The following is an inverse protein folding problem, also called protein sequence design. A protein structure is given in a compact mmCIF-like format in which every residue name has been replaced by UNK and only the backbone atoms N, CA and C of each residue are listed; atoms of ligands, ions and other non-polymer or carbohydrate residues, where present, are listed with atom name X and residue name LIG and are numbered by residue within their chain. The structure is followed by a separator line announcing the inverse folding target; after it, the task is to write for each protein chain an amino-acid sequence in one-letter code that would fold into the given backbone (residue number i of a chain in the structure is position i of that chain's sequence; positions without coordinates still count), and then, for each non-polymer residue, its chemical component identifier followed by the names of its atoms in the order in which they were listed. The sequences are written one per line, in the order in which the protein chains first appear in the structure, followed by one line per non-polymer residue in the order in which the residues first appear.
data_IF_456343930391
#
_entry.id   IF_456343930391
#
_cell.length_a   1.000
_cell.length_b   1.000
_cell.length_c   1.000
_cell.angle_alpha   90.00
_cell.angle_beta   90.00
_cell.angle_gamma   90.00
#
_symmetry.space_group_name_H-M   'P 1'
#
loop_
_entity.id
_entity.type
_entity.pdbx_description
1 polymer ?
#
# COMPACT_ATOMS: atom_id res chain seq x y z
N UNK A 1 7.27 6.94 -2.27
CA UNK A 1 7.07 8.03 -3.11
C UNK A 1 7.20 7.99 -4.68
N UNK A 2 6.37 8.72 -5.30
CA UNK A 2 6.72 8.56 -6.88
C UNK A 2 7.01 10.28 -7.40
N UNK A 3 7.64 10.16 -8.75
CA UNK A 3 7.35 11.22 -9.57
C UNK A 3 8.33 12.81 -8.94
N UNK A 4 9.65 11.86 -8.32
CA UNK A 4 10.57 12.71 -8.01
C UNK A 4 10.13 13.56 -6.47
N UNK A 5 8.91 13.02 -6.41
CA UNK A 5 8.58 14.02 -4.74
C UNK A 5 9.52 12.99 -3.91
N UNK A 6 9.22 13.79 -2.40
CA UNK A 6 9.62 13.32 -1.07
C UNK A 6 9.06 12.74 0.04
N UNK A 7 9.54 11.93 0.25
CA UNK A 7 8.49 11.38 1.42
C UNK A 7 9.14 12.14 2.68
N UNK A 8 7.66 12.95 2.89
CA UNK A 8 8.12 13.94 4.49
C UNK A 8 7.44 12.98 5.59
N UNK A 9 8.64 12.61 6.29
CA UNK A 9 7.76 12.15 7.88
C UNK A 9 8.08 13.44 8.84
N UNK A 10 6.55 12.78 9.49
CA UNK A 10 6.54 13.70 10.80
C UNK A 10 7.71 13.62 11.58
N UNK A 11 8.85 12.85 11.72
CA UNK A 11 10.35 13.50 12.32
C UNK A 11 10.82 14.51 11.51
N UNK A 12 10.34 14.91 10.50
CA UNK A 12 11.32 16.15 9.49
C UNK A 12 10.93 17.30 9.88
N UNK A 13 9.40 17.65 11.30
CA UNK A 13 8.94 18.50 11.45
C UNK A 13 9.25 18.75 13.32
N UNK A 14 10.07 19.99 13.91
CA UNK A 14 10.63 19.62 14.71
C UNK A 14 9.37 19.82 15.90
N UNK A 15 8.45 20.49 15.97
CA UNK A 15 7.33 20.66 16.92
C UNK A 15 6.33 19.15 17.08
N UNK A 16 5.75 18.68 15.73
CA UNK A 16 5.17 17.23 15.61
C UNK A 16 5.85 16.34 16.17
N UNK A 17 7.58 15.98 15.68
CA UNK A 17 8.34 15.27 16.30
C UNK A 17 8.67 14.92 17.93
N UNK A 18 8.07 15.70 18.55
CA UNK A 18 7.81 15.74 19.89
C UNK A 18 6.32 15.61 20.68
N UNK A 19 5.84 14.98 19.80
CA UNK A 19 4.22 14.73 20.31
C UNK A 19 3.92 13.42 18.89
N UNK A 20 4.28 13.05 18.36
CA UNK A 20 4.12 11.85 17.71
C UNK A 20 4.86 10.74 17.63
N UNK A 21 3.76 9.57 17.09
CA UNK A 21 4.34 8.14 17.36
C UNK A 21 4.94 7.79 15.88
N UNK A 22 5.93 7.93 15.14
CA UNK A 22 6.25 6.94 13.41
C UNK A 22 6.40 5.63 13.69
N UNK A 23 5.41 4.93 13.22
CA UNK A 23 5.08 3.74 13.24
C UNK A 23 5.47 2.91 11.51
N UNK A 24 6.66 2.12 11.27
CA UNK A 24 7.51 1.50 10.65
C UNK A 24 7.15 0.04 10.63
N UNK A 25 7.01 -0.31 9.27
CA UNK A 25 7.19 -2.07 9.11
C UNK A 25 8.20 -2.82 8.73
N UNK A 26 9.46 -3.41 8.70
CA UNK A 26 10.10 -4.14 7.93
C UNK A 26 9.01 -4.99 7.07
N UNK A 27 8.39 -5.82 7.07
CA UNK A 27 7.20 -6.76 6.23
C UNK A 27 7.05 -5.79 5.21
N UNK A 28 6.51 -4.50 5.04
CA UNK A 28 6.65 -3.70 3.93
C UNK A 28 7.35 -3.42 3.18
N UNK A 29 8.59 -2.61 3.79
CA UNK A 29 9.62 -3.02 2.86
C UNK A 29 10.55 -3.43 2.49
N UNK A 30 10.55 -4.52 3.19
CA UNK A 30 11.51 -6.06 2.44
C UNK A 30 10.47 -7.27 1.63
N UNK A 31 8.83 -6.64 1.36
CA UNK A 31 8.50 -7.61 1.09
C UNK A 31 8.46 -8.82 1.51
N UNK A 32 8.38 -8.72 3.03
CA UNK A 32 8.67 -10.21 4.05
C UNK A 32 6.83 -9.84 4.74
N UNK A 33 6.01 -9.41 4.48
CA UNK A 33 4.83 -9.49 5.31
C UNK A 33 4.65 -10.34 6.62
N UNK A 34 4.67 -11.77 5.95
CA UNK A 34 4.73 -13.05 6.95
C UNK A 34 5.57 -12.60 8.41
N UNK A 35 6.97 -12.24 8.54
CA UNK A 35 7.85 -11.88 9.38
C UNK A 35 7.48 -11.25 10.54
N UNK A 36 6.23 -10.37 10.06
CA UNK A 36 5.50 -9.48 11.09
C UNK A 36 6.73 -8.81 12.15
N UNK A 37 7.50 -7.59 11.67
CA UNK A 37 8.15 -7.19 12.68
C UNK A 37 8.01 -5.64 11.88
N UNK A 38 8.23 -4.86 13.26
CA UNK A 38 7.90 -3.40 12.60
C UNK A 38 8.49 -2.91 14.03
N UNK A 39 8.58 -1.08 14.00
CA UNK A 39 9.25 -0.48 15.09
C UNK A 39 8.32 0.88 15.10
N UNK A 40 8.44 1.48 16.17
CA UNK A 40 7.94 3.04 16.57
C UNK A 40 9.21 3.76 16.92
N UNK A 41 9.11 5.20 16.41
CA UNK A 41 10.14 6.26 16.95
C UNK A 41 8.97 7.15 17.51
N UNK A 42 9.28 7.49 18.75
CA UNK A 42 8.77 8.82 19.46
C UNK A 42 9.26 9.46 20.49
N UNK A 43 8.81 10.49 21.14
CA UNK A 43 9.77 11.05 22.25
C UNK A 43 10.13 10.14 23.43
N UNK A 44 11.23 10.34 24.40
CA UNK A 44 11.24 9.02 25.44
C UNK A 44 9.96 9.44 26.45
N UNK A 45 9.26 9.90 27.07
CA UNK A 45 8.17 10.17 27.70
C UNK A 45 7.19 8.86 26.63
N UNK A 46 6.93 8.94 25.67
CA UNK A 46 5.93 8.22 25.10
C UNK A 46 6.71 6.99 24.78
N UNK A 47 7.45 6.74 24.32
CA UNK A 47 8.09 5.45 24.23
C UNK A 47 8.00 4.58 25.28
N UNK A 48 8.67 4.96 27.00
CA UNK A 48 8.40 4.64 28.10
C UNK A 48 7.27 3.78 28.15
N UNK A 49 5.97 4.75 28.10
CA UNK A 49 4.70 4.29 28.11
C UNK A 49 4.09 3.07 27.13
N UNK A 50 4.70 3.35 26.06
CA UNK A 50 4.29 2.18 24.77
C UNK A 50 5.06 0.83 25.30
N UNK A 51 6.61 0.87 25.35
CA UNK A 51 6.96 -0.35 26.05
C UNK A 51 6.25 -0.92 27.49
N UNK A 52 5.76 -0.36 27.97
CA UNK A 52 4.78 -1.12 29.02
C UNK A 52 4.00 -2.06 29.17
N UNK A 53 3.49 -1.37 27.82
CA UNK A 53 2.39 -1.78 27.20
C UNK A 53 2.57 -3.24 26.27
N UNK A 54 4.00 -3.02 25.77
CA UNK A 54 4.77 -3.76 24.65
C UNK A 54 5.06 -4.89 25.55
N UNK A 55 5.78 -4.60 26.54
CA UNK A 55 6.30 -5.85 27.44
C UNK A 55 5.03 -7.10 28.04
N UNK A 56 3.45 -6.06 27.90
CA UNK A 56 2.36 -7.27 28.48
C UNK A 56 1.74 -7.93 27.39
N UNK A 57 1.74 -7.21 26.10
CA UNK A 57 1.05 -7.16 24.69
C UNK A 57 2.02 -8.97 24.16
N UNK A 58 3.21 -8.61 24.44
CA UNK A 58 4.06 -9.54 23.51
C UNK A 58 5.41 -9.82 23.88
N UNK A 59 5.71 -9.21 24.58
CA UNK A 59 7.21 -9.17 25.91
C UNK A 59 8.14 -8.92 25.03
N UNK A 60 8.62 -9.70 23.59
CA UNK A 60 9.44 -9.80 22.97
C UNK A 60 8.87 -9.66 21.36
N UNK A 61 9.85 -9.49 20.18
CA UNK A 61 9.98 -9.94 18.88
C UNK A 61 11.05 -11.12 18.54
N UNK A 62 10.38 -11.80 17.19
CA UNK A 62 11.13 -12.98 16.63
C UNK A 62 12.72 -12.65 16.91
N UNK A 63 13.58 -13.38 17.93
CA UNK A 63 15.06 -12.44 17.46
C UNK A 63 15.49 -12.85 16.53
N UNK A 64 15.71 -14.01 15.91
CA UNK A 64 16.82 -14.29 14.69
C UNK A 64 15.89 -13.11 13.48
N UNK A 65 15.10 -12.92 13.01
CA UNK A 65 14.41 -12.29 12.22
C UNK A 65 14.95 -10.85 12.94
N UNK A 66 15.12 -10.26 14.00
CA UNK A 66 15.92 -8.82 14.43
C UNK A 66 17.24 -8.49 14.13
N UNK A 67 17.57 -9.72 14.15
CA UNK A 67 19.54 -10.21 14.16
C UNK A 67 19.61 -10.25 12.43
N UNK A 68 18.55 -10.89 11.40
CA UNK A 68 18.70 -10.60 9.98
C UNK A 68 18.44 -9.25 9.54
N UNK A 69 16.99 -8.22 9.66
CA UNK A 69 16.55 -6.93 9.60
C UNK A 69 18.11 -5.88 10.02
N UNK A 70 18.54 -6.11 10.99
CA UNK A 70 19.96 -5.33 11.54
C UNK A 70 20.72 -5.42 10.62
N UNK A 71 21.47 -6.55 10.44
CA UNK A 71 22.72 -6.95 9.12
C UNK A 71 22.13 -6.32 7.74
N UNK A 72 20.64 -7.00 7.46
CA UNK A 72 20.14 -6.40 6.37
C UNK A 72 20.16 -4.87 6.36
N UNK A 73 19.88 -3.99 6.94
CA UNK A 73 19.93 -2.68 7.04
C UNK A 73 21.13 -2.17 6.96
N UNK A 74 22.36 -2.61 7.35
CA UNK A 74 23.31 -1.76 7.36
C UNK A 74 24.16 -2.14 6.06
N UNK A 75 24.09 -3.58 5.58
CA UNK A 75 24.68 -3.64 4.16
C UNK A 75 23.84 -3.55 3.03
N UNK A 76 22.56 -3.32 2.97
CA UNK A 76 21.84 -3.02 1.85
C UNK A 76 20.54 -1.66 2.20
N UNK A 77 21.73 -0.71 2.58
CA UNK A 77 20.51 0.33 2.42
C UNK A 77 20.27 1.05 1.13
N UNK A 78 20.83 0.65 0.01
CA UNK A 78 20.36 1.14 -1.24
C UNK A 78 18.75 0.48 -1.43
N UNK A 79 18.66 -0.55 -0.76
CA UNK A 79 16.99 -1.33 -0.76
C UNK A 79 15.65 -0.54 -0.48
N UNK A 80 16.18 0.31 0.54
CA UNK A 80 15.30 0.83 0.66
C UNK A 80 14.65 1.95 -0.30
N UNK A 81 16.23 2.95 -0.51
CA UNK A 81 15.97 3.85 -1.18
C UNK A 81 15.81 4.32 -3.03
N UNK A 82 15.83 2.70 -3.37
CA UNK A 82 15.55 1.96 -4.97
C UNK A 82 13.94 2.19 -4.70
N UNK A 83 13.42 1.68 -3.37
CA UNK A 83 11.81 1.30 -3.28
C UNK A 83 10.78 2.63 -4.43
N UNK A 84 11.45 3.35 -3.99
CA UNK A 84 10.31 4.61 -4.59
C UNK A 84 10.38 4.42 -6.45
N UNK A 85 11.48 4.23 -7.27
CA UNK A 85 11.30 3.72 -8.36
C UNK A 85 11.31 2.44 -8.82
N UNK A 86 11.69 1.86 -7.99
CA UNK A 86 10.67 0.01 -8.32
C UNK A 86 9.48 0.11 -8.26
N UNK A 87 8.55 0.43 -7.32
CA UNK A 87 6.96 0.54 -7.14
C UNK A 87 6.59 1.62 -8.27
N UNK A 88 7.27 2.52 -8.60
CA UNK A 88 6.26 3.62 -9.57
C UNK A 88 6.31 3.04 -11.32
N UNK A 89 7.65 1.96 -11.46
CA UNK A 89 7.42 0.97 -12.74
C UNK A 89 6.38 0.55 -12.26
N UNK A 90 6.27 -0.41 -11.77
CA UNK A 90 4.96 -1.26 -11.62
C UNK A 90 3.83 -0.63 -11.77
N UNK A 91 3.43 0.95 -10.85
CA UNK A 91 2.61 1.97 -10.86
C UNK A 91 2.55 2.11 -12.60
N UNK A 92 3.45 2.54 -13.13
CA UNK A 92 3.38 3.04 -14.57
C UNK A 92 3.16 2.19 -15.69
N UNK A 93 3.47 0.98 -15.20
CA UNK A 93 3.12 -0.20 -16.08
C UNK A 93 1.64 -0.89 -15.86
N UNK A 94 1.29 -1.06 -15.27
CA UNK A 94 -0.46 -1.10 -14.58
C UNK A 94 -1.07 -0.23 -15.53
N UNK A 95 -0.94 1.34 -15.07
CA UNK A 95 -1.58 2.08 -15.68
C UNK A 95 -1.53 2.57 -17.26
N UNK A 96 -0.59 1.90 -17.81
CA UNK A 96 -0.32 2.14 -19.26
C UNK A 96 -1.01 0.59 -19.92
N UNK A 97 -0.69 -0.01 -19.37
CA UNK A 97 -1.66 -1.51 -19.71
C UNK A 97 -3.19 -1.52 -19.76
N UNK A 98 -3.72 -0.68 -18.50
CA UNK A 98 -5.22 0.26 -18.50
C UNK A 98 -5.64 1.20 -19.42
N UNK A 99 -4.66 1.58 -20.55
CA UNK A 99 -5.25 2.74 -21.21
C UNK A 99 -5.58 2.31 -22.13
N UNK A 100 -6.83 3.39 -22.55
CA UNK A 100 -7.92 2.63 -23.08
C UNK A 100 -9.00 2.15 -22.39
N UNK A 101 -9.11 1.26 -21.39
CA UNK A 101 -9.80 1.16 -20.51
C UNK A 101 -10.74 1.97 -19.99
N UNK A 102 -12.28 1.66 -19.83
CA UNK A 102 -13.19 2.68 -19.40
C UNK A 102 -12.88 2.50 -17.58
N UNK A 103 -11.90 2.34 -16.95
CA UNK A 103 -11.73 2.91 -16.02
C UNK A 103 -10.93 4.26 -16.16
N UNK A 104 -11.32 5.32 -14.84
CA UNK A 104 -10.23 6.74 -14.94
C UNK A 104 -9.22 6.16 -13.56
N UNK A 105 -8.98 7.06 -13.90
CA UNK A 105 -7.37 7.03 -12.83
C UNK A 105 -6.49 8.36 -12.23
N UNK A 106 -6.63 8.46 -11.23
CA UNK A 106 -5.64 9.40 -10.61
C UNK A 106 -4.60 8.84 -10.10
N UNK A 107 -3.06 9.02 -11.02
CA UNK A 107 -2.62 8.22 -10.42
C UNK A 107 -1.76 8.56 -8.93
N UNK A 108 -1.37 7.37 -8.50
CA UNK A 108 -1.17 7.66 -7.43
C UNK A 108 0.29 7.67 -6.85
N UNK A 109 0.03 8.97 -5.90
CA UNK A 109 1.84 9.71 -5.34
C UNK A 109 2.66 8.48 -4.90
N UNK A 110 2.29 7.56 -3.98
CA UNK A 110 2.50 6.85 -3.33
C UNK A 110 1.99 5.23 -2.95
N UNK A 111 2.70 4.93 -1.45
CA UNK A 111 1.65 3.46 -1.85
C UNK A 111 1.96 2.33 -2.59
N UNK A 112 1.82 1.35 -2.70
CA UNK A 112 1.62 -0.19 -3.97
C UNK A 112 0.53 -0.02 -4.22
N UNK A 113 -0.73 1.11 -4.23
CA UNK A 113 -2.26 0.84 -4.53
C UNK A 113 -2.58 2.04 -5.53
N UNK A 114 -3.32 1.69 -6.19
CA UNK A 114 -4.30 2.58 -7.19
C UNK A 114 -5.43 2.70 -7.59
N UNK A 115 -5.79 3.31 -6.92
CA UNK A 115 -7.77 3.86 -6.96
C UNK A 115 -7.82 4.05 -8.66
N UNK A 116 -9.07 3.45 -8.82
CA UNK A 116 -9.43 3.16 -9.94
C UNK A 116 -11.45 3.42 -9.69
N UNK A 117 -11.83 4.55 -10.71
CA UNK A 117 -12.77 5.05 -10.91
C UNK A 117 -13.73 4.10 -11.85
N UNK A 118 -15.32 3.89 -11.89
CA UNK A 118 -15.94 2.91 -12.67
C UNK A 118 -16.94 3.34 -12.78
N UNK A 119 -17.60 4.55 -12.78
CA UNK A 119 -18.63 5.48 -13.26
C UNK A 119 -18.87 5.42 -14.58
N UNK A 120 -17.99 5.06 -15.14
CA UNK A 120 -18.64 4.86 -16.94
C UNK A 120 -18.82 3.51 -17.44
N UNK A 121 -18.38 2.53 -16.32
CA UNK A 121 -18.72 1.20 -16.86
C UNK A 121 -19.78 0.86 -16.01
N UNK A 122 -20.10 0.98 -14.45
CA UNK A 122 -21.36 0.27 -14.26
C UNK A 122 -21.46 1.34 -12.65
N UNK A 123 -23.22 1.48 -12.39
CA UNK A 123 -23.94 1.92 -11.71
C UNK A 123 -24.20 1.54 -10.20
N UNK A 124 -23.32 0.00 -10.27
CA UNK A 124 -23.17 -0.63 -9.34
C UNK A 124 -22.60 -0.14 -7.77
N UNK A 125 -23.17 0.00 -6.71
CA UNK A 125 -22.21 -0.46 -5.16
C UNK A 125 -20.93 -0.61 -5.06
N UNK A 126 -19.68 -0.16 -4.69
CA UNK A 126 -18.12 -0.82 -5.48
C UNK A 126 -18.55 -1.88 -4.63
N UNK A 127 -19.03 -2.74 -3.66
CA UNK A 127 -18.76 -3.92 -3.08
C UNK A 127 -19.28 -5.10 -4.08
N UNK A 128 -20.49 -4.52 -4.84
CA UNK A 128 -21.17 -5.74 -5.90
C UNK A 128 -19.98 -5.47 -6.64
N UNK A 129 -19.85 -4.23 -7.22
CA UNK A 129 -18.21 -3.99 -8.43
C UNK A 129 -17.38 -5.28 -8.09
N UNK A 130 -16.99 -4.97 -6.90
CA UNK A 130 -15.76 -6.05 -7.10
C UNK A 130 -15.87 -7.09 -6.89
N UNK A 131 -17.31 -8.06 -6.52
CA UNK A 131 -17.78 -9.26 -6.53
C UNK A 131 -17.84 -9.36 -7.65
N UNK A 132 -18.56 -8.66 -8.48
CA UNK A 132 -18.29 -8.96 -10.65
C UNK A 132 -17.20 -8.69 -11.12
N UNK A 133 -16.20 -8.06 -10.77
CA UNK A 133 -14.86 -8.02 -11.15
C UNK A 133 -13.67 -9.55 -10.73
N UNK A 134 -14.35 -10.13 -9.59
CA UNK A 134 -13.64 -10.88 -9.37
C UNK A 134 -14.30 -12.39 -9.82
N UNK A 135 -15.60 -12.52 -10.22
CA UNK A 135 -16.60 -13.94 -10.62
C UNK A 135 -16.19 -13.77 -12.34
N UNK A 136 -16.29 -13.02 -12.64
CA UNK A 136 -16.65 -12.28 -14.15
C UNK A 136 -15.22 -12.02 -14.57
N UNK A 137 -14.74 -11.44 -14.44
CA UNK A 137 -13.65 -10.37 -14.95
C UNK A 137 -12.56 -11.32 -14.82
N UNK A 138 -12.38 -12.21 -13.25
CA UNK A 138 -11.55 -12.84 -12.59
C UNK A 138 -10.00 -12.43 -12.31
N UNK A 139 -10.59 -10.97 -11.90
CA UNK A 139 -9.71 -10.03 -11.03
C UNK A 139 -10.43 -9.24 -9.97
N UNK A 140 -9.79 -9.70 -8.25
CA UNK A 140 -10.31 -9.13 -7.27
C UNK A 140 -9.65 -7.54 -6.93
N UNK A 141 -10.54 -6.87 -6.50
CA UNK A 141 -10.12 -5.39 -6.46
C UNK A 141 -10.57 -5.27 -4.76
N UNK A 142 -10.29 -4.42 -4.19
CA UNK A 142 -10.87 -4.06 -2.81
C UNK A 142 -11.80 -2.93 -3.03
N UNK A 143 -13.30 -2.66 -2.71
CA UNK A 143 -14.15 -1.34 -2.44
C UNK A 143 -13.53 -0.29 -1.74
N UNK A 144 -13.42 1.05 -2.43
CA UNK A 144 -13.19 1.75 -1.72
C UNK A 144 -14.35 2.42 0.40
N UNK A 145 -15.46 2.03 0.24
CA UNK A 145 -16.59 1.90 0.71
C UNK A 145 -15.75 1.56 2.38
N UNK A 146 -15.46 0.37 1.99
CA UNK A 146 -14.76 -0.57 3.51
C UNK A 146 -13.88 0.05 4.08
N UNK A 147 -12.87 1.12 3.68
CA UNK A 147 -12.32 2.16 4.52
C UNK A 147 -12.93 3.00 5.26
N UNK A 148 -14.32 3.36 4.85
CA UNK A 148 -15.37 4.40 5.85
C UNK A 148 -15.78 4.00 6.89
N UNK A 149 -16.32 4.47 8.06
CA UNK A 149 -17.32 4.26 8.82
C UNK A 149 -18.85 4.24 8.46
N UNK A 150 -18.68 5.59 7.76
CA UNK A 150 -19.89 5.95 6.93
C UNK A 150 -19.42 6.21 5.45
N UNK A 151 -19.93 5.10 4.64
CA UNK A 151 -19.85 4.62 3.53
C UNK A 151 -19.95 6.12 2.40
N UNK A 152 -19.15 6.90 1.55
CA UNK A 152 -19.45 7.98 1.00
C UNK A 152 -20.12 7.41 -0.29
N UNK A 153 -21.29 7.96 -1.06
CA UNK A 153 -21.61 7.32 -2.79
C UNK A 153 -20.41 7.37 -3.48
N UNK A 154 -18.98 6.46 -3.85
CA UNK A 154 -18.17 6.73 -4.09
C UNK A 154 -18.04 5.58 -5.37
N UNK A 155 -17.93 5.80 -6.68
CA UNK A 155 -17.33 4.45 -7.66
C UNK A 155 -16.16 4.10 -7.57
N UNK A 156 -15.67 3.79 -6.72
CA UNK A 156 -14.23 3.44 -6.46
C UNK A 156 -13.94 1.79 -6.19
N UNK A 157 -12.93 1.90 -6.95
CA UNK A 157 -11.66 0.07 -6.22
C UNK A 157 -10.45 0.22 -6.20
N UNK A 158 -9.94 0.16 -5.34
CA UNK A 158 -8.55 -0.12 -5.00
C UNK A 158 -8.12 -1.45 -5.57
N UNK A 159 -6.97 -1.53 -6.60
CA UNK A 159 -6.16 -2.44 -6.71
C UNK A 159 -4.50 -2.05 -6.45
N UNK A 160 -3.81 -2.91 -6.06
CA UNK A 160 -2.31 -3.40 -5.73
C UNK A 160 -1.61 -4.08 -6.94
N UNK A 161 -0.77 -3.23 -6.94
CA UNK A 161 0.23 -3.41 -8.18
C UNK A 161 1.59 -3.80 -7.36
N UNK A 162 1.82 -4.37 -6.04
CA UNK A 162 2.76 -5.29 -5.32
C UNK A 162 2.82 -6.36 -6.10
N UNK A 163 3.01 -6.69 -7.53
CA UNK A 163 2.65 -7.87 -8.31
C UNK A 163 3.83 -8.70 -9.20
N UNK A 164 3.84 -9.14 -9.60
CA UNK A 164 4.37 -9.85 -10.52
C UNK A 164 3.89 -9.17 -12.03
N UNK A 165 5.24 -8.78 -13.11
CA UNK A 165 4.28 -7.73 -14.16
C UNK A 165 3.46 -8.77 -14.95
N UNK A 166 3.49 -9.62 -15.22
CA UNK A 166 2.95 -10.53 -15.94
C UNK A 166 1.44 -10.54 -15.18
N UNK A 167 1.45 -10.70 -14.08
CA UNK A 167 0.33 -10.31 -13.14
C UNK A 167 -0.43 -9.17 -13.42
N UNK A 168 0.15 -8.28 -13.62
CA UNK A 168 0.09 -6.95 -13.94
C UNK A 168 -0.82 -6.97 -15.43
N UNK A 169 -0.50 -7.11 -16.33
CA UNK A 169 -0.42 -7.45 -17.78
C UNK A 169 -1.59 -8.33 -18.14
N UNK A 170 -2.03 -9.32 -17.22
CA UNK A 170 -3.34 -10.53 -17.49
C UNK A 170 -4.68 -9.68 -16.73
N UNK A 171 -4.20 -9.19 -15.35
CA UNK A 171 -5.12 -8.18 -14.81
C UNK A 171 -5.80 -7.11 -15.60
N UNK A 172 -4.63 -6.40 -16.68
CA UNK A 172 -5.35 -5.40 -17.54
C UNK A 172 -5.57 -6.11 -18.95
N UNK A 173 -5.14 -7.06 -18.86
CA UNK A 173 -6.20 -7.34 -20.33
C UNK A 173 -7.60 -7.97 -20.36
N UNK A 174 -7.71 -8.42 -18.87
CA UNK A 174 -9.16 -8.91 -18.64
C UNK A 174 -10.12 -7.75 -17.98
N UNK A 175 -9.54 -6.57 -17.41
CA UNK A 175 -9.93 -5.51 -17.05
C UNK A 175 -10.21 -4.63 -18.53
N UNK A 176 -9.28 -4.80 -19.36
CA UNK A 176 -9.49 -3.71 -20.52
C UNK A 176 -11.00 -3.92 -21.47
N UNK A 177 -11.43 -5.20 -21.58
CA UNK A 177 -12.25 -5.91 -22.29
C UNK A 177 -13.91 -5.37 -21.52
N UNK A 178 -13.67 -4.57 -20.15
CA UNK A 178 -15.20 -4.06 -19.52
C UNK A 178 -15.49 -2.93 -20.25
N UNK A 179 -16.25 -3.08 -21.17
CA UNK A 179 -17.51 -2.00 -21.41
C UNK A 179 -18.79 -1.66 -20.18
N UNK A 180 -19.79 -0.77 -20.81
CA UNK A 180 -20.86 -0.74 -19.71
C UNK A 180 -21.41 -1.96 -19.30
N UNK A 181 -21.72 -2.04 -18.44
CA UNK A 181 -22.50 -2.81 -17.51
C UNK A 181 -23.40 -2.59 -16.27
#
# INVERSE_FOLDING_TARGET
VFDGAEHHSVLSHPELRERAFVVSSFGKTYHATGWKVGYCIAPPAMTAEFRKIHQFVTFTTHTPTQWALAEYLEKHPEHYLGLGGFYQAKRDLFLQQMAGSAFEFMPSQGTYFQLADYSAISEMPDTEFAIYLTTVCKVAAIPVSVFHAVPPKTRLVRFCFAKQDDTLALAAERLSQLSKV
#
